data_IF_162897536736
#
_entry.id   IF_162897536736
#
_cell.length_a   1.000
_cell.length_b   1.000
_cell.length_c   1.000
_cell.angle_alpha   90.00
_cell.angle_beta   90.00
_cell.angle_gamma   90.00
#
_symmetry.space_group_name_H-M   'P 1'
#
loop_
_entity.id
_entity.type
_entity.pdbx_description
1 polymer ?
#
# COMPACT_ATOMS: atom_id res chain seq x y z
N UNK A 1 16.77 -33.82 19.81
CA UNK A 1 17.36 -32.85 18.66
C UNK A 1 17.55 -31.41 18.55
N UNK A 2 18.62 -31.03 17.78
CA UNK A 2 19.20 -29.55 18.06
C UNK A 2 18.94 -29.09 16.24
N UNK A 3 17.74 -28.70 16.28
CA UNK A 3 17.32 -27.63 14.98
C UNK A 3 18.47 -26.59 15.08
N UNK A 4 19.01 -26.59 13.83
CA UNK A 4 20.31 -24.69 13.76
C UNK A 4 18.91 -23.85 13.73
N UNK A 5 19.43 -23.04 14.77
CA UNK A 5 18.54 -21.70 14.74
C UNK A 5 18.96 -21.15 13.33
N UNK A 6 18.00 -21.30 12.48
CA UNK A 6 17.79 -20.22 11.11
C UNK A 6 16.75 -19.21 11.04
N UNK A 7 17.79 -18.27 11.50
CA UNK A 7 17.78 -17.06 11.97
C UNK A 7 18.12 -15.54 11.35
N UNK A 8 17.02 -14.65 10.66
CA UNK A 8 17.25 -13.66 10.15
C UNK A 8 17.12 -11.91 11.36
N UNK A 9 18.55 -11.73 11.11
CA UNK A 9 19.31 -10.91 12.31
C UNK A 9 18.89 -9.61 11.75
N UNK A 10 18.97 -9.34 11.05
CA UNK A 10 18.02 -8.17 10.12
C UNK A 10 16.71 -7.61 10.18
N UNK A 11 16.42 -6.73 11.20
CA UNK A 11 15.31 -6.16 10.75
C UNK A 11 13.98 -5.98 9.72
N UNK A 12 13.14 -6.48 9.82
CA UNK A 12 12.13 -5.54 8.57
C UNK A 12 11.96 -4.18 8.90
N UNK A 13 12.19 -3.09 8.37
CA UNK A 13 11.89 -1.62 8.53
C UNK A 13 9.97 -1.77 7.62
N UNK A 14 9.57 -0.83 8.66
CA UNK A 14 7.84 -0.85 7.89
C UNK A 14 7.59 0.77 7.47
N UNK A 15 8.02 0.79 6.19
CA UNK A 15 7.59 2.36 6.07
C UNK A 15 5.91 2.77 5.48
N UNK A 16 5.59 3.63 5.87
CA UNK A 16 4.14 3.76 5.84
C UNK A 16 3.89 5.24 5.40
N UNK A 17 3.13 5.57 4.59
CA UNK A 17 2.37 6.93 3.93
C UNK A 17 1.43 7.52 4.98
N UNK A 18 1.42 8.55 5.61
CA UNK A 18 0.07 9.28 5.69
C UNK A 18 -0.76 9.99 5.17
N UNK A 19 -1.14 9.94 4.33
CA UNK A 19 -1.54 11.08 3.07
C UNK A 19 -3.02 11.29 3.13
N UNK A 20 -3.69 12.51 3.95
CA UNK A 20 -4.93 13.08 4.71
C UNK A 20 -5.67 14.29 3.90
N UNK A 21 -5.45 14.51 2.71
CA UNK A 21 -5.76 15.66 2.18
C UNK A 21 -6.96 16.55 3.08
N UNK A 22 -7.84 15.35 3.04
CA UNK A 22 -9.57 15.96 3.21
C UNK A 22 -9.88 15.96 5.03
N UNK A 23 -8.70 15.22 5.72
CA UNK A 23 -8.83 14.65 7.66
C UNK A 23 -9.84 14.01 7.80
N UNK A 24 -10.23 12.93 7.23
CA UNK A 24 -11.04 11.58 7.53
C UNK A 24 -10.48 10.92 9.08
N UNK A 25 -11.63 11.46 10.00
CA UNK A 25 -11.08 10.50 11.26
C UNK A 25 -10.54 9.14 10.95
N UNK A 26 -10.96 8.42 10.51
CA UNK A 26 -10.91 6.68 10.65
C UNK A 26 -9.49 6.34 9.90
N UNK A 27 -8.80 7.18 8.84
CA UNK A 27 -7.25 6.65 8.40
C UNK A 27 -6.30 7.23 9.74
N UNK A 28 -6.77 8.14 10.78
CA UNK A 28 -5.72 7.95 12.17
C UNK A 28 -6.26 7.31 13.02
N UNK A 29 -7.45 6.56 13.30
CA UNK A 29 -7.46 5.58 13.77
C UNK A 29 -7.18 4.18 13.14
N UNK A 30 -7.32 4.12 11.97
CA UNK A 30 -6.25 2.90 11.51
C UNK A 30 -5.15 2.84 11.50
N UNK A 31 -4.73 4.25 11.12
CA UNK A 31 -2.69 4.43 11.76
C UNK A 31 -2.47 3.74 12.96
N UNK A 32 -3.62 4.47 14.00
CA UNK A 32 -3.26 3.87 15.40
C UNK A 32 -2.63 2.21 15.53
N UNK A 33 -3.72 1.84 14.90
CA UNK A 33 -4.20 0.21 15.10
C UNK A 33 -2.99 -0.48 14.24
N UNK A 34 -2.84 -0.09 13.28
CA UNK A 34 -1.80 -0.39 12.45
C UNK A 34 -0.33 -0.03 12.80
N UNK A 35 0.15 0.86 13.52
CA UNK A 35 1.15 0.97 14.41
C UNK A 35 1.50 -0.01 16.06
N UNK A 36 0.36 -0.54 16.15
CA UNK A 36 0.77 -1.52 17.33
C UNK A 36 0.86 -2.77 16.68
N UNK A 37 0.19 -3.29 15.77
CA UNK A 37 0.02 -4.15 14.76
C UNK A 37 1.51 -4.81 14.22
N UNK A 38 2.35 -3.60 13.85
CA UNK A 38 3.79 -3.21 13.33
C UNK A 38 4.75 -3.69 14.74
N UNK A 39 4.31 -3.10 15.25
CA UNK A 39 5.07 -3.08 16.66
C UNK A 39 5.19 -4.44 17.72
N UNK A 40 4.32 -4.93 17.87
CA UNK A 40 3.67 -6.03 18.16
C UNK A 40 4.51 -7.31 17.69
N UNK A 41 4.53 -7.41 16.38
CA UNK A 41 4.92 -8.30 16.07
C UNK A 41 6.81 -8.27 15.84
N UNK A 42 7.67 -7.33 15.93
CA UNK A 42 8.93 -6.89 16.13
C UNK A 42 9.07 -6.37 14.73
N UNK A 43 8.51 -5.12 14.72
CA UNK A 43 9.07 -4.79 12.90
C UNK A 43 9.32 -3.30 13.43
N UNK A 44 10.24 -2.84 12.37
CA UNK A 44 10.73 -1.21 13.05
C UNK A 44 9.84 -0.01 11.66
N UNK A 45 9.08 0.29 13.04
CA UNK A 45 7.92 1.46 11.66
C UNK A 45 8.72 2.72 11.50
N UNK A 46 8.87 3.22 10.59
CA UNK A 46 8.60 4.74 10.01
C UNK A 46 7.67 5.38 9.49
N UNK A 47 6.94 6.39 9.92
CA UNK A 47 6.06 6.86 9.47
C UNK A 47 6.65 8.26 8.78
N UNK A 48 5.52 8.56 7.30
CA UNK A 48 5.71 10.07 6.53
C UNK A 48 4.46 10.52 6.40
N UNK A 49 4.05 11.78 7.32
CA UNK A 49 2.79 12.44 7.19
C UNK A 49 3.11 13.45 5.68
N UNK A 50 2.45 13.62 4.87
CA UNK A 50 2.28 14.51 4.70
C UNK A 50 0.89 15.54 4.80
N UNK A 51 1.39 16.53 5.40
CA UNK A 51 0.54 17.63 5.95
C UNK A 51 0.15 18.91 5.18
N UNK A 52 -1.06 19.39 5.41
CA UNK A 52 -1.21 20.40 3.95
C UNK A 52 -1.44 21.90 4.63
N UNK A 53 -0.74 22.48 3.81
CA UNK A 53 -0.67 24.17 4.84
C UNK A 53 -0.62 24.62 5.86
N UNK A 54 -1.28 25.12 6.36
CA UNK A 54 -0.63 25.45 7.92
C UNK A 54 -1.21 24.44 9.02
N UNK A 55 -1.66 23.59 8.45
CA UNK A 55 -2.20 22.38 9.55
C UNK A 55 -1.31 21.77 10.44
N UNK A 56 -1.40 21.51 11.62
CA UNK A 56 -0.57 20.48 12.46
C UNK A 56 -0.36 19.51 11.98
N UNK A 57 0.26 18.49 12.42
CA UNK A 57 0.41 17.61 12.08
C UNK A 57 -0.44 16.03 12.92
N UNK A 58 -1.20 15.85 12.01
CA UNK A 58 -1.97 14.53 13.44
C UNK A 58 -1.11 13.45 13.79
N UNK A 59 0.11 13.37 13.37
CA UNK A 59 0.96 12.17 14.46
C UNK A 59 1.37 12.85 15.69
N UNK A 60 1.18 14.36 15.92
CA UNK A 60 1.33 15.02 16.97
C UNK A 60 0.22 14.42 17.94
N UNK A 61 -1.10 15.02 17.66
CA UNK A 61 -1.93 14.08 18.47
C UNK A 61 -2.53 12.58 18.65
N UNK A 62 -2.08 12.00 17.99
CA UNK A 62 -2.45 10.53 17.91
C UNK A 62 -0.80 9.45 17.97
N UNK A 63 0.38 9.95 18.26
CA UNK A 63 1.56 9.63 18.85
C UNK A 63 1.14 9.04 19.90
N UNK A 64 1.21 7.79 19.90
CA UNK A 64 1.46 6.81 21.18
C UNK A 64 2.05 7.79 22.49
N UNK A 65 1.98 8.45 23.66
CA UNK A 65 2.94 8.47 24.63
C UNK A 65 3.79 7.55 25.14
N UNK A 66 5.03 7.67 24.62
CA UNK A 66 5.95 6.73 24.83
C UNK A 66 6.49 5.97 26.63
N UNK A 67 5.07 6.51 27.31
CA UNK A 67 5.48 5.92 28.29
C UNK A 67 4.11 5.87 28.87
N UNK A 68 3.85 4.52 28.24
CA UNK A 68 3.17 3.37 29.47
C UNK A 68 3.60 2.34 30.09
N UNK A 69 3.77 2.34 31.26
CA UNK A 69 4.11 1.21 32.02
C UNK A 69 2.90 0.24 32.06
N UNK A 70 2.35 -0.42 31.27
CA UNK A 70 1.55 -1.22 31.57
C UNK A 70 1.58 -2.09 30.42
N UNK A 71 1.96 -3.35 29.73
CA UNK A 71 1.19 -3.68 28.83
C UNK A 71 0.42 -4.91 29.09
N UNK A 72 -1.27 -4.44 28.41
CA UNK A 72 -2.35 -5.71 28.61
C UNK A 72 -2.03 -6.81 28.43
N UNK A 73 -1.62 -7.71 29.22
CA UNK A 73 -1.02 -9.06 28.93
C UNK A 73 -2.31 -9.51 28.22
N UNK A 74 -2.02 -10.33 27.24
CA UNK A 74 -3.18 -11.67 26.26
C UNK A 74 -2.30 -12.66 26.19
N UNK A 75 -3.04 -13.40 26.88
CA UNK A 75 -2.74 -14.52 27.29
C UNK A 75 -2.86 -15.99 26.07
N UNK A 76 -1.71 -16.28 25.67
CA UNK A 76 -1.63 -17.63 24.81
C UNK A 76 -2.82 -18.50 24.04
N UNK A 77 -2.35 -18.34 22.75
CA UNK A 77 -2.46 -19.24 22.37
C UNK A 77 -0.83 -19.29 21.18
N UNK A 78 0.11 -19.93 21.01
CA UNK A 78 1.50 -19.36 20.55
C UNK A 78 1.72 -19.78 19.33
N UNK A 79 2.18 -18.58 18.16
CA UNK A 79 2.59 -18.85 16.98
C UNK A 79 3.91 -19.40 17.75
N UNK A 80 5.06 -19.81 16.18
CA UNK A 80 6.30 -20.10 16.02
C UNK A 80 7.09 -18.48 17.13
N UNK A 81 7.94 -19.09 18.13
CA UNK A 81 8.64 -18.39 18.45
C UNK A 81 9.16 -16.96 18.04
N UNK A 82 8.40 -16.03 18.72
CA UNK A 82 9.21 -14.44 18.07
C UNK A 82 10.40 -14.39 18.14
N UNK A 83 11.03 -14.36 16.96
CA UNK A 83 12.89 -13.99 16.88
C UNK A 83 13.25 -13.17 18.06
N UNK A 84 14.15 -13.37 18.92
CA UNK A 84 14.48 -12.70 19.66
C UNK A 84 14.83 -11.20 19.20
N UNK A 85 13.63 -10.36 19.50
CA UNK A 85 14.35 -8.71 19.28
C UNK A 85 15.02 -8.82 18.60
N UNK A 86 15.42 -8.53 17.23
CA UNK A 86 16.43 -7.72 16.64
C UNK A 86 17.27 -6.84 17.56
N UNK A 87 18.19 -6.67 18.26
CA UNK A 87 18.96 -5.50 19.25
C UNK A 87 18.58 -4.18 18.41
N UNK A 88 17.85 -3.68 18.62
CA UNK A 88 16.84 -2.69 18.39
C UNK A 88 18.56 -1.72 17.68
N UNK A 89 18.72 -1.63 16.56
CA UNK A 89 20.13 -0.61 15.94
C UNK A 89 20.26 0.49 16.66
N UNK A 90 21.61 0.62 17.42
CA UNK A 90 22.50 1.49 18.18
C UNK A 90 21.72 2.83 17.88
N UNK A 91 21.61 3.23 16.63
CA UNK A 91 20.78 4.58 16.19
C UNK A 91 19.54 4.44 16.02
N UNK A 92 18.52 4.45 16.86
CA UNK A 92 17.00 4.17 17.25
C UNK A 92 16.78 5.37 15.94
N UNK A 93 15.82 4.88 15.41
CA UNK A 93 14.61 5.30 14.87
C UNK A 93 13.41 5.76 15.63
N UNK A 94 13.40 6.33 16.92
CA UNK A 94 12.45 6.31 18.29
C UNK A 94 11.18 6.81 18.30
N UNK A 95 10.38 6.69 17.68
CA UNK A 95 9.35 6.98 16.18
C UNK A 95 9.63 7.96 15.46
N UNK A 96 10.00 7.85 13.86
CA UNK A 96 10.60 9.32 13.59
C UNK A 96 8.89 8.73 12.41
N UNK A 97 8.48 9.52 12.75
CA UNK A 97 7.73 10.51 11.70
C UNK A 97 8.22 11.47 11.19
N UNK A 98 8.54 11.22 9.94
CA UNK A 98 8.75 12.51 8.73
C UNK A 98 7.86 13.41 8.31
N UNK A 99 7.42 14.75 8.86
CA UNK A 99 6.60 15.61 8.16
C UNK A 99 7.03 16.27 7.11
N UNK A 100 6.44 15.81 5.99
CA UNK A 100 6.44 16.47 5.00
C UNK A 100 5.10 17.96 4.58
N UNK A 101 5.45 19.02 4.68
CA UNK A 101 4.23 20.31 4.43
C UNK A 101 4.23 19.72 2.68
N UNK A 102 3.09 19.68 2.51
CA UNK A 102 2.33 20.05 0.80
C UNK A 102 1.75 21.03 0.81
N UNK A 103 1.28 21.61 -0.32
CA UNK A 103 0.84 23.10 -0.42
C UNK A 103 -0.13 23.08 -1.14
N UNK A 104 -1.08 23.76 -1.73
CA UNK A 104 -2.54 23.39 -3.00
C UNK A 104 -2.14 22.94 -4.07
N UNK A 105 -0.48 23.31 -4.27
CA UNK A 105 -0.01 22.27 -6.02
C UNK A 105 0.44 20.96 -5.60
N UNK A 106 0.32 20.50 -4.54
CA UNK A 106 0.98 19.39 -3.78
C UNK A 106 -0.74 18.53 -3.42
N UNK A 107 -1.67 19.14 -4.11
CA UNK A 107 -3.07 17.82 -3.04
C UNK A 107 -3.08 17.17 -4.52
N UNK A 108 -2.04 16.44 -4.63
CA UNK A 108 -1.72 15.23 -5.80
C UNK A 108 -1.90 14.16 -5.15
N UNK A 109 -2.06 12.90 -5.54
CA UNK A 109 -1.41 11.51 -5.05
C UNK A 109 0.25 11.74 -4.69
N UNK A 110 0.65 11.90 -3.55
CA UNK A 110 2.17 11.65 -3.13
C UNK A 110 2.56 10.67 -2.49
N UNK A 111 1.97 9.10 -2.72
CA UNK A 111 1.76 8.07 -1.24
C UNK A 111 3.58 7.48 -1.80
N UNK A 112 3.52 7.67 -3.10
CA UNK A 112 4.92 6.68 -3.44
C UNK A 112 6.01 7.19 -3.23
N UNK A 113 6.16 8.86 -3.33
CA UNK A 113 6.69 9.88 -3.19
C UNK A 113 7.07 9.96 -1.93
N UNK A 114 6.20 9.88 -0.85
CA UNK A 114 6.40 9.51 0.60
C UNK A 114 7.11 8.25 0.92
N UNK A 115 6.60 7.62 0.15
CA UNK A 115 7.94 6.15 0.02
C UNK A 115 9.03 6.31 -0.34
N UNK A 116 9.22 6.95 -1.15
CA UNK A 116 10.62 7.32 -1.73
C UNK A 116 11.61 8.34 -0.91
N UNK A 117 10.51 9.06 0.40
CA UNK A 117 11.30 10.22 1.10
C UNK A 117 11.61 9.22 2.66
N UNK A 118 10.61 7.88 2.51
CA UNK A 118 11.23 7.31 3.77
C UNK A 118 12.34 6.49 3.63
N UNK A 119 12.76 5.70 2.12
CA UNK A 119 13.62 4.89 2.12
C UNK A 119 15.02 5.92 2.45
N UNK A 120 14.94 7.42 1.86
CA UNK A 120 15.60 7.95 2.17
C UNK A 120 16.44 8.15 3.43
N UNK A 121 15.18 7.61 4.47
CA UNK A 121 15.82 8.27 6.16
C UNK A 121 15.99 6.69 6.33
N UNK A 122 15.90 6.06 6.07
CA UNK A 122 16.24 4.40 6.87
C UNK A 122 17.80 4.47 7.25
N UNK A 123 18.03 3.64 8.06
CA UNK A 123 18.70 3.59 8.29
C UNK A 123 20.62 3.08 7.32
N UNK A 124 21.81 3.85 6.87
CA UNK A 124 22.06 3.47 5.94
C UNK A 124 22.90 2.20 5.52
N UNK A 125 22.66 1.33 6.23
CA UNK A 125 22.64 -0.07 6.12
C UNK A 125 21.43 -0.66 6.48
N UNK A 126 20.47 -0.42 6.41
CA UNK A 126 19.18 -1.21 6.16
C UNK A 126 19.08 -2.07 4.92
N UNK A 127 18.42 -3.35 5.15
CA UNK A 127 18.24 -4.80 3.77
C UNK A 127 16.91 -5.14 3.34
N UNK A 128 16.21 -5.12 4.75
CA UNK A 128 14.54 -5.26 4.29
C UNK A 128 13.62 -4.03 4.32
N UNK A 129 13.01 -4.00 3.74
CA UNK A 129 12.06 -2.90 3.81
C UNK A 129 10.40 -3.32 3.17
N UNK A 130 9.32 -3.07 4.24
CA UNK A 130 8.24 -3.33 3.72
C UNK A 130 7.76 -2.05 3.09
N UNK A 131 6.17 -1.81 2.82
CA UNK A 131 5.80 -1.08 2.49
C UNK A 131 3.99 -1.12 2.39
N UNK A 132 3.20 -0.60 3.36
CA UNK A 132 2.12 -1.36 3.99
C UNK A 132 1.05 -0.37 4.14
N UNK A 133 -0.05 -0.15 3.68
CA UNK A 133 -1.28 0.46 3.86
C UNK A 133 -1.38 0.12 5.17
N UNK A 134 -1.96 1.55 5.90
CA UNK A 134 -2.57 1.55 7.58
C UNK A 134 -3.65 1.19 7.55
N UNK A 135 -4.00 0.86 6.87
CA UNK A 135 -5.76 0.16 6.88
C UNK A 135 -5.60 -1.74 6.80
N UNK A 136 -4.71 -2.24 6.85
CA UNK A 136 -4.50 -3.77 7.11
C UNK A 136 -4.25 -4.17 8.38
N UNK A 137 -4.30 -5.42 8.48
CA UNK A 137 -3.89 -6.61 9.44
C UNK A 137 -3.69 -7.98 8.63
N UNK A 138 -2.33 -8.26 9.38
CA UNK A 138 -2.01 -9.75 8.74
C UNK A 138 -2.47 -10.78 10.21
N UNK A 139 -3.10 -11.55 9.67
CA UNK A 139 -3.96 -12.23 10.09
C UNK A 139 -2.62 -13.72 11.11
N UNK A 140 -1.72 -13.82 10.35
CA UNK A 140 -0.46 -14.44 11.09
C UNK A 140 -0.08 -13.94 11.74
N UNK A 141 0.46 -14.21 13.02
CA UNK A 141 1.33 -13.57 13.84
C UNK A 141 2.85 -13.31 13.72
N UNK A 142 3.10 -14.29 12.67
CA UNK A 142 4.63 -14.52 12.44
C UNK A 142 4.93 -13.93 10.87
N UNK A 143 4.18 -13.30 10.64
CA UNK A 143 4.30 -12.41 9.49
C UNK A 143 5.74 -11.69 8.65
N UNK A 144 6.34 -11.03 10.14
CA UNK A 144 7.57 -10.50 10.57
C UNK A 144 8.71 -11.64 9.81
N UNK A 145 8.60 -12.61 10.57
CA UNK A 145 9.59 -13.68 10.37
C UNK A 145 9.37 -14.26 8.84
N UNK A 146 8.52 -14.57 8.44
CA UNK A 146 8.02 -15.34 7.43
C UNK A 146 8.31 -14.51 6.31
N UNK A 147 8.01 -13.19 5.88
CA UNK A 147 8.54 -12.19 5.08
C UNK A 147 10.26 -12.18 4.70
N UNK A 148 10.54 -12.14 6.28
CA UNK A 148 11.84 -12.17 6.38
C UNK A 148 12.82 -13.01 5.43
N UNK A 149 12.40 -14.49 5.86
CA UNK A 149 12.49 -15.69 5.03
C UNK A 149 12.54 -15.66 3.74
N UNK A 150 10.72 -15.36 3.35
CA UNK A 150 10.39 -15.08 1.96
C UNK A 150 11.92 -14.43 0.88
N UNK A 151 12.29 -13.12 2.07
CA UNK A 151 13.34 -12.30 1.31
C UNK A 151 14.74 -12.74 0.84
N UNK A 152 14.99 -13.89 1.74
CA UNK A 152 16.42 -15.01 1.22
C UNK A 152 16.25 -15.96 -0.36
N UNK A 153 15.26 -15.50 -0.30
CA UNK A 153 14.67 -16.47 -1.64
C UNK A 153 14.51 -15.19 -2.72
N UNK A 154 13.66 -14.42 -2.94
CA UNK A 154 13.21 -13.57 -3.98
C UNK A 154 13.64 -11.91 -3.29
N UNK A 155 13.44 -11.40 -4.65
CA UNK A 155 13.91 -9.85 -4.38
C UNK A 155 13.07 -8.75 -4.18
N UNK A 156 11.53 -9.34 -3.91
CA UNK A 156 10.61 -8.39 -3.80
C UNK A 156 9.06 -9.57 -3.47
N UNK A 157 8.53 -9.29 -2.14
CA UNK A 157 7.65 -10.62 -1.78
C UNK A 157 6.23 -9.91 -1.98
N UNK A 158 5.41 -10.03 -2.55
CA UNK A 158 3.92 -9.88 -1.91
C UNK A 158 3.22 -10.35 -0.52
N UNK A 159 2.81 -10.05 0.41
CA UNK A 159 2.89 -10.34 1.89
C UNK A 159 2.03 -10.91 2.29
N UNK A 160 0.62 -11.21 1.41
CA UNK A 160 -0.68 -11.91 1.67
C UNK A 160 -0.57 -12.52 0.06
N UNK A 161 -1.22 -13.77 0.40
CA UNK A 161 -1.90 -14.52 -0.71
C UNK A 161 -3.32 -14.30 -0.89
N UNK A 162 -4.00 -14.54 0.71
CA UNK A 162 -5.50 -14.00 0.12
C UNK A 162 -5.69 -12.29 1.20
N UNK A 163 -6.67 -11.83 0.73
CA UNK A 163 -7.07 -10.58 1.23
C UNK A 163 -8.31 -10.89 1.81
N UNK A 164 -9.23 -9.64 2.51
CA UNK A 164 -10.59 -10.24 3.11
C UNK A 164 -10.81 -8.70 3.37
N UNK A 165 -11.64 -7.63 2.42
CA UNK A 165 -11.87 -6.48 2.39
C UNK A 165 -13.17 -6.65 4.04
N UNK A 166 -13.37 -6.43 4.75
CA UNK A 166 -14.57 -6.13 5.88
C UNK A 166 -15.42 -4.99 5.45
N UNK A 167 -16.76 -4.94 6.05
CA UNK A 167 -17.65 -3.97 6.30
C UNK A 167 -17.28 -3.54 7.51
N UNK A 168 -18.48 -1.95 7.53
CA UNK A 168 -17.83 -1.29 8.87
C UNK A 168 -17.93 -2.06 10.25
N UNK A 169 -18.56 -3.06 10.26
CA UNK A 169 -19.17 -4.06 11.20
C UNK A 169 -18.01 -5.24 11.25
N UNK A 170 -17.04 -5.00 10.50
CA UNK A 170 -15.84 -5.95 10.37
C UNK A 170 -16.26 -7.63 10.09
N UNK A 171 -17.30 -7.27 8.91
CA UNK A 171 -17.51 -9.07 8.42
C UNK A 171 -17.02 -8.67 7.66
N UNK A 172 -16.51 -9.76 6.65
CA UNK A 172 -15.90 -10.24 5.66
C UNK A 172 -17.20 -9.37 4.09
N UNK A 173 -16.54 -8.77 3.19
CA UNK A 173 -17.65 -8.08 2.16
C UNK A 173 -17.00 -8.57 1.02
N UNK A 174 -15.26 -9.00 0.70
CA UNK A 174 -14.75 -9.35 -0.90
C UNK A 174 -13.65 -9.96 -0.35
N UNK A 175 -13.67 -10.71 -1.25
CA UNK A 175 -12.01 -11.72 -0.74
C UNK A 175 -11.09 -11.55 -2.00
N UNK A 176 -9.92 -11.44 -1.73
CA UNK A 176 -8.97 -11.13 -3.22
C UNK A 176 -7.69 -12.42 -2.97
N UNK A 177 -7.38 -12.61 -4.01
CA UNK A 177 -6.14 -13.56 -4.08
C UNK A 177 -5.11 -12.20 -4.55
N UNK A 178 -3.67 -12.43 -4.26
CA UNK A 178 -2.52 -11.02 -4.39
C UNK A 178 -2.16 -11.40 -5.57
N UNK A 179 -1.61 -10.75 -6.18
CA UNK A 179 -0.79 -10.17 -7.36
C UNK A 179 0.13 -11.85 -7.83
N UNK A 180 1.52 -11.53 -6.59
CA UNK A 180 2.00 -12.55 -6.73
C UNK A 180 1.61 -14.36 -6.59
N UNK A 181 0.52 -13.94 -5.88
CA UNK A 181 0.31 -15.86 -5.97
C UNK A 181 -0.86 -15.88 -6.90
N UNK A 182 -1.79 -15.23 -7.37
CA UNK A 182 -2.12 -15.48 -8.94
C UNK A 182 -1.04 -15.97 -9.77
N UNK A 183 -0.07 -15.11 -10.19
CA UNK A 183 1.32 -14.91 -10.56
C UNK A 183 1.57 -16.87 -10.85
N UNK A 184 2.11 -17.18 -9.45
CA UNK A 184 2.69 -17.83 -9.32
C UNK A 184 1.63 -19.32 -9.43
N UNK A 185 0.65 -19.33 -9.15
CA UNK A 185 -0.53 -19.95 -9.49
C UNK A 185 -0.68 -20.24 -11.43
N UNK A 186 0.04 -19.50 -11.91
CA UNK A 186 0.21 -19.53 -13.75
C UNK A 186 -1.38 -19.13 -14.45
N UNK A 187 -2.18 -18.33 -13.33
CA UNK A 187 -3.45 -17.56 -13.85
C UNK A 187 -3.38 -16.97 -14.94
N UNK A 188 -4.81 -16.75 -15.73
CA UNK A 188 -4.71 -15.50 -16.75
C UNK A 188 -4.97 -14.33 -16.15
N UNK A 189 -3.99 -13.23 -16.44
CA UNK A 189 -4.44 -11.79 -15.82
C UNK A 189 -5.40 -11.22 -16.62
N UNK A 190 -6.05 -10.38 -15.97
CA UNK A 190 -7.13 -9.36 -16.71
C UNK A 190 -6.52 -8.94 -17.83
N UNK A 191 -7.11 -8.94 -18.86
CA UNK A 191 -6.94 -7.54 -20.01
C UNK A 191 -7.01 -6.64 -19.58
N UNK A 192 -6.36 -5.05 -20.61
CA UNK A 192 -6.10 -4.20 -19.90
C UNK A 192 -7.91 -3.39 -19.64
N UNK A 193 -7.86 -2.83 -18.95
CA UNK A 193 -8.89 -1.76 -18.33
C UNK A 193 -9.68 -2.54 -16.92
N UNK A 194 -9.29 -3.85 -16.31
CA UNK A 194 -9.69 -4.29 -15.54
C UNK A 194 -8.59 -4.47 -14.04
N UNK A 195 -8.54 -3.63 -13.05
CA UNK A 195 -7.55 -3.51 -11.89
C UNK A 195 -7.68 -4.35 -11.22
N UNK A 196 -8.40 -5.10 -11.19
CA UNK A 196 -8.72 -6.77 -10.14
C UNK A 196 -9.29 -7.85 -11.26
N UNK A 197 -8.35 -9.04 -11.47
CA UNK A 197 -9.45 -9.50 -12.51
C UNK A 197 -10.74 -10.18 -11.57
N UNK A 198 -11.37 -10.20 -12.41
CA UNK A 198 -12.90 -10.59 -11.91
C UNK A 198 -12.36 -11.98 -12.41
N UNK A 199 -13.01 -13.28 -11.57
CA UNK A 199 -13.03 -14.62 -11.99
C UNK A 199 -13.94 -14.81 -13.24
N UNK A 200 -12.98 -15.26 -14.49
CA UNK A 200 -13.50 -15.31 -15.37
C UNK A 200 -15.39 -15.70 -16.04
N UNK A 201 -16.10 -15.71 -15.01
CA UNK A 201 -17.20 -16.01 -15.30
C UNK A 201 -18.63 -14.51 -14.82
N UNK A 202 -17.64 -13.57 -14.15
CA UNK A 202 -18.58 -12.63 -13.43
C UNK A 202 -19.21 -13.33 -12.30
N UNK A 203 -19.25 -14.49 -11.95
CA UNK A 203 -19.69 -15.16 -10.63
C UNK A 203 -18.71 -15.71 -9.33
N UNK A 204 -17.58 -15.47 -10.02
CA UNK A 204 -16.45 -15.64 -8.95
C UNK A 204 -16.47 -14.66 -7.90
N UNK A 205 -17.02 -14.94 -6.54
CA UNK A 205 -16.58 -14.07 -5.09
C UNK A 205 -15.50 -13.63 -4.99
N UNK A 206 -14.33 -14.09 -5.42
CA UNK A 206 -13.17 -13.98 -4.98
C UNK A 206 -12.46 -13.21 -6.42
N UNK A 207 -12.25 -12.02 -6.26
CA UNK A 207 -11.28 -11.27 -7.27
C UNK A 207 -10.00 -11.58 -7.11
N UNK A 208 -8.92 -11.86 -8.33
CA UNK A 208 -7.75 -12.48 -8.54
C UNK A 208 -6.95 -11.07 -8.69
N UNK A 209 -5.69 -11.17 -8.99
CA UNK A 209 -4.73 -10.55 -9.06
C UNK A 209 -4.73 -8.76 -7.96
N UNK A 210 -4.49 -8.75 -7.05
CA UNK A 210 -4.93 -7.79 -6.09
C UNK A 210 -3.29 -7.73 -6.02
N UNK A 211 -2.75 -5.74 -6.31
CA UNK A 211 -2.03 -5.57 -6.47
C UNK A 211 -1.29 -4.73 -5.34
N UNK A 212 -2.18 -4.59 -4.41
CA UNK A 212 -2.35 -3.02 -3.41
C UNK A 212 -1.70 -3.48 -1.77
N UNK A 213 -2.14 -2.95 -0.74
CA UNK A 213 -2.07 -3.72 0.68
C UNK A 213 -0.52 -3.40 0.95
N UNK A 214 0.75 -4.55 0.53
CA UNK A 214 1.34 -5.13 1.50
C UNK A 214 2.02 -5.59 0.53
N UNK A 215 3.77 -5.06 0.53
CA UNK A 215 4.54 -5.51 0.04
C UNK A 215 5.54 -5.65 0.58
N UNK A 216 7.46 -6.54 0.43
CA UNK A 216 8.21 -6.53 0.93
C UNK A 216 9.35 -6.24 -0.16
N UNK A 217 10.79 -5.38 0.04
CA UNK A 217 11.89 -5.74 -1.04
C UNK A 217 13.32 -5.63 -0.53
N UNK A 218 14.36 -6.23 -0.99
CA UNK A 218 15.46 -6.64 -0.57
C UNK A 218 15.67 -5.02 -0.83
N UNK A 219 16.85 -4.13 -0.14
CA UNK A 219 17.30 -3.12 -0.57
C UNK A 219 17.75 -2.94 -2.26
N UNK A 220 18.99 -3.93 -2.34
CA UNK A 220 19.34 -4.09 -3.62
C UNK A 220 18.41 -3.52 -4.52
N UNK A 221 17.32 -4.91 -4.54
CA UNK A 221 16.58 -4.52 -6.02
C UNK A 221 15.65 -3.61 -5.58
N UNK A 222 15.13 -2.66 -5.03
CA UNK A 222 14.25 -1.09 -5.29
C UNK A 222 15.53 -0.18 -5.55
N UNK A 223 17.09 -0.39 -5.01
CA UNK A 223 18.17 0.57 -5.57
C UNK A 223 18.54 0.97 -7.07
N UNK A 224 18.42 -0.40 -7.44
CA UNK A 224 18.43 -1.14 -9.10
C UNK A 224 17.51 -0.91 -9.59
N UNK A 225 16.21 -0.73 -9.06
CA UNK A 225 14.93 0.08 -10.14
C UNK A 225 14.85 1.00 -9.84
N UNK A 226 15.56 2.00 -9.16
CA UNK A 226 15.14 3.45 -8.65
C UNK A 226 14.58 4.10 -7.54
N UNK A 227 13.92 3.00 -6.92
CA UNK A 227 12.96 3.44 -5.94
C UNK A 227 11.52 3.12 -6.24
N UNK A 228 10.06 3.74 -5.77
CA UNK A 228 8.91 3.84 -6.18
C UNK A 228 8.35 4.18 -7.32
N UNK A 229 7.69 3.64 -8.34
CA UNK A 229 7.08 5.02 -9.38
C UNK A 229 6.37 6.10 -9.40
N UNK A 230 6.85 6.79 -8.70
CA UNK A 230 6.42 8.54 -8.01
C UNK A 230 5.20 9.35 -8.91
N UNK A 231 5.69 9.22 -10.30
CA UNK A 231 4.67 9.93 -11.14
C UNK A 231 3.64 10.14 -11.56
N UNK A 232 2.90 8.55 -10.96
CA UNK A 232 1.40 8.48 -11.20
C UNK A 232 0.44 9.44 -10.31
N UNK A 233 0.64 10.90 -10.29
CA UNK A 233 -0.18 11.43 -9.75
C UNK A 233 -1.03 11.48 -9.26
N UNK A 234 -1.92 9.95 -9.61
CA UNK A 234 -3.52 10.13 -9.09
C UNK A 234 -3.73 8.95 -8.80
N UNK A 235 -2.37 7.78 -8.39
CA UNK A 235 -2.43 6.66 -7.80
C UNK A 235 -2.13 5.51 -9.18
N UNK A 236 -2.36 4.48 -8.92
CA UNK A 236 -2.02 3.12 -9.94
C UNK A 236 -0.87 2.87 -10.03
N UNK A 237 0.33 3.07 -8.87
CA UNK A 237 2.07 3.32 -9.10
C UNK A 237 2.08 1.60 -8.54
N UNK A 238 1.17 0.84 -7.37
CA UNK A 238 1.39 -0.44 -6.87
C UNK A 238 0.73 -0.99 -8.35
N UNK A 239 -0.33 -1.04 -8.77
CA UNK A 239 -0.54 -1.73 -10.51
C UNK A 239 0.64 -1.83 -11.19
N UNK A 240 1.05 -0.41 -11.39
CA UNK A 240 2.19 -0.54 -12.31
C UNK A 240 3.30 -1.17 -12.05
N UNK A 241 4.05 -0.90 -10.94
CA UNK A 241 5.00 -1.63 -10.24
C UNK A 241 4.63 -3.16 -10.24
N UNK A 242 3.63 -3.93 -9.47
CA UNK A 242 3.12 -5.33 -9.90
C UNK A 242 3.01 -5.73 -11.21
N UNK A 243 2.65 -5.30 -12.06
CA UNK A 243 3.12 -5.90 -13.30
C UNK A 243 3.91 -6.08 -14.12
N UNK A 244 4.60 -4.49 -14.10
CA UNK A 244 6.19 -4.37 -14.30
C UNK A 244 7.03 -5.45 -14.03
N UNK A 245 6.72 -6.10 -12.48
CA UNK A 245 7.88 -7.07 -12.16
C UNK A 245 7.80 -8.15 -12.86
N UNK A 246 6.43 -8.51 -13.73
CA UNK A 246 6.18 -9.47 -14.55
C UNK A 246 6.61 -9.21 -16.04
N UNK A 247 7.28 -8.41 -16.73
CA UNK A 247 7.22 -8.05 -17.67
C UNK A 247 6.03 -7.43 -18.47
N UNK A 248 5.07 -6.92 -17.70
CA UNK A 248 3.43 -6.54 -18.02
C UNK A 248 3.35 -5.46 -18.07
N UNK A 249 4.30 -4.45 -17.34
CA UNK A 249 3.73 -2.78 -17.45
C UNK A 249 3.12 -1.51 -18.52
N UNK A 250 3.24 -2.48 -19.77
CA UNK A 250 3.02 -1.59 -20.89
C UNK A 250 0.93 -1.75 -20.43
N UNK A 251 0.80 -2.83 -19.97
CA UNK A 251 -0.31 -3.25 -19.68
C UNK A 251 -1.35 -2.49 -18.96
N UNK A 252 -0.45 -2.41 -17.75
CA UNK A 252 -1.19 -1.17 -16.67
C UNK A 252 -1.47 0.39 -16.78
N UNK A 253 -1.21 0.58 -17.84
CA UNK A 253 -1.66 1.97 -18.52
C UNK A 253 -2.24 2.26 -19.49
N UNK A 254 -3.35 3.09 -19.51
CA UNK A 254 -4.13 3.75 -20.41
C UNK A 254 -3.52 3.69 -21.91
N UNK A 255 -4.69 2.95 -22.75
CA UNK A 255 -3.96 3.08 -24.42
C UNK A 255 -4.01 4.08 -24.71
N UNK A 256 -4.73 5.98 -24.32
CA UNK A 256 -4.34 6.87 -24.83
C UNK A 256 -4.01 7.51 -24.11
N UNK A 257 -2.66 6.71 -22.94
CA UNK A 257 -2.12 8.15 -21.84
C UNK A 257 -1.09 8.51 -22.80
N UNK A 258 -0.37 9.66 -22.46
CA UNK A 258 0.65 10.25 -22.91
C UNK A 258 2.02 9.42 -23.04
N UNK A 259 2.71 9.37 -24.06
CA UNK A 259 4.05 8.23 -24.12
C UNK A 259 5.23 8.54 -23.71
N UNK A 260 5.28 10.01 -22.91
CA UNK A 260 6.46 9.80 -21.73
C UNK A 260 5.75 9.12 -20.54
N UNK A 261 4.42 9.32 -20.13
CA UNK A 261 3.83 8.37 -19.00
C UNK A 261 4.18 7.01 -19.08
N UNK A 262 4.01 6.15 -20.32
CA UNK A 262 4.09 4.98 -21.11
C UNK A 262 5.82 4.77 -21.03
N UNK A 263 6.79 5.56 -21.20
CA UNK A 263 7.98 5.97 -21.51
C UNK A 263 8.66 5.09 -20.14
N UNK A 264 7.72 6.24 -19.28
CA UNK A 264 8.45 6.21 -17.64
C UNK A 264 8.30 4.59 -16.96
N UNK A 265 6.68 4.34 -16.95
CA UNK A 265 6.85 3.03 -16.45
C UNK A 265 7.51 1.70 -17.28
N UNK A 266 7.81 1.41 -18.47
CA UNK A 266 8.39 1.04 -19.07
C UNK A 266 10.30 0.98 -19.13
N UNK A 267 10.50 2.45 -18.34
CA UNK A 267 12.13 2.40 -18.20
C UNK A 267 12.07 1.58 -16.83
N UNK A 268 11.17 1.63 -15.73
CA UNK A 268 11.36 1.66 -14.64
C UNK A 268 11.19 -0.76 -14.84
N UNK A 269 10.20 -0.90 -15.48
CA UNK A 269 9.73 -2.24 -16.05
C UNK A 269 11.58 -2.89 -16.71
N UNK A 270 12.00 -1.91 -17.54
CA UNK A 270 13.61 -2.38 -17.73
C UNK A 270 14.48 -3.12 -16.82
N UNK A 271 14.58 -2.16 -16.19
CA UNK A 271 15.58 -2.22 -14.73
C UNK A 271 15.21 -3.42 -14.07
N UNK A 272 13.56 -3.79 -14.10
CA UNK A 272 13.22 -4.81 -13.14
C UNK A 272 13.46 -6.18 -14.10
N UNK A 273 13.31 -6.17 -14.97
CA UNK A 273 13.39 -7.13 -16.04
C UNK A 273 14.89 -7.89 -16.35
N UNK A 274 15.62 -6.81 -16.25
CA UNK A 274 17.36 -7.14 -16.56
C UNK A 274 17.68 -7.85 -14.48
N UNK A 275 17.40 -7.26 -13.69
CA UNK A 275 17.75 -7.20 -12.53
C UNK A 275 17.62 -7.69 -11.40
N UNK A 276 15.80 -7.62 -11.24
CA UNK A 276 14.62 -8.66 -10.55
C UNK A 276 14.66 -10.02 -11.15
N UNK A 277 14.44 -9.96 -12.72
CA UNK A 277 14.45 -11.06 -13.38
C UNK A 277 13.20 -12.07 -12.88
N UNK A 278 12.30 -11.37 -12.64
CA UNK A 278 10.79 -11.85 -12.07
C UNK A 278 10.95 -12.57 -11.03
N UNK A 279 11.97 -12.16 -10.05
CA UNK A 279 12.44 -13.31 -8.88
C UNK A 279 11.52 -12.38 -7.98
N UNK A 280 9.98 -13.08 -7.72
CA UNK A 280 8.92 -12.21 -6.88
C UNK A 280 8.30 -13.41 -6.18
N UNK A 281 8.17 -12.90 -4.79
CA UNK A 281 7.54 -14.22 -4.00
C UNK A 281 6.27 -14.18 -3.22
N UNK A 282 5.47 -14.74 -2.42
CA UNK A 282 3.99 -14.47 -2.26
C UNK A 282 4.40 -14.95 -0.31
N UNK A 283 4.22 -14.18 0.28
CA UNK A 283 3.80 -14.82 1.82
C UNK A 283 2.66 -15.47 1.87
N UNK A 284 2.28 -16.80 2.50
CA UNK A 284 1.39 -17.24 2.55
C UNK A 284 0.30 -16.81 3.64
N UNK A 285 -0.98 -16.49 3.71
CA UNK A 285 -1.83 -15.98 4.79
C UNK A 285 -2.68 -14.83 4.25
N UNK A 286 -3.92 -14.50 5.22
CA UNK A 286 -4.61 -14.02 5.12
C UNK A 286 -4.58 -12.73 6.14
N UNK A 287 -4.83 -11.52 5.19
CA UNK A 287 -4.52 -10.17 5.69
C UNK A 287 -6.07 -9.41 5.29
N UNK A 288 -6.36 -8.64 6.22
CA UNK A 288 -7.66 -8.13 6.46
C UNK A 288 -7.39 -6.55 6.27
N UNK A 289 -8.47 -6.16 4.89
CA UNK A 289 -8.74 -4.70 5.01
C UNK A 289 -9.60 -4.18 5.63
N UNK A 290 -9.39 -3.44 6.67
CA UNK A 290 -10.39 -2.70 7.29
C UNK A 290 -11.25 -1.19 6.60
N UNK A 291 -12.67 -1.19 6.67
CA UNK A 291 -13.59 -0.24 6.22
C UNK A 291 -13.00 0.90 6.27
N UNK A 292 -12.91 1.30 5.70
CA UNK A 292 -12.63 3.08 5.44
C UNK A 292 -12.86 3.47 4.30
N UNK A 293 -14.49 3.76 4.41
CA UNK A 293 -15.22 4.03 3.06
C UNK A 293 -15.39 3.26 2.33
N UNK A 294 -16.75 3.46 1.20
CA UNK A 294 -17.17 2.77 0.11
C UNK A 294 -16.20 2.67 -1.29
N UNK A 295 -16.43 1.79 -1.53
CA UNK A 295 -14.48 1.50 -2.58
C UNK A 295 -15.33 2.05 -4.03
N UNK A 296 -16.79 1.97 -4.01
CA UNK A 296 -17.17 3.08 -5.20
C UNK A 296 -17.05 4.17 -5.63
N UNK A 297 -16.55 4.76 -4.15
CA UNK A 297 -16.43 5.95 -4.36
C UNK A 297 -14.97 6.41 -4.57
N UNK A 298 -14.09 5.73 -4.87
CA UNK A 298 -12.71 5.85 -4.47
C UNK A 298 -12.27 6.29 -6.98
N UNK A 299 -13.54 5.83 -7.07
CA UNK A 299 -13.56 5.86 -8.94
C UNK A 299 -12.06 5.75 -9.43
N UNK A 300 -11.55 4.71 -10.28
CA UNK A 300 -10.44 4.57 -10.42
C UNK A 300 -10.44 4.26 -11.99
N UNK A 301 -11.96 4.28 -12.36
CA UNK A 301 -11.54 4.28 -13.96
C UNK A 301 -11.49 5.82 -14.46
N UNK A 302 -11.99 6.66 -13.70
CA UNK A 302 -12.24 8.50 -13.82
C UNK A 302 -10.93 9.33 -13.84
N UNK A 303 -10.07 8.26 -12.80
CA UNK A 303 -8.64 8.98 -12.65
C UNK A 303 -7.53 9.03 -14.07
N UNK A 304 -8.17 7.93 -14.51
CA UNK A 304 -7.24 7.99 -16.19
C UNK A 304 -7.80 8.60 -16.87
N UNK A 305 -9.44 9.16 -17.17
CA UNK A 305 -10.20 9.97 -18.14
C UNK A 305 -9.53 11.81 -17.79
N UNK A 306 -9.03 11.95 -16.09
CA UNK A 306 -7.78 12.90 -15.74
C UNK A 306 -7.19 13.17 -16.43
N UNK A 307 -6.26 12.25 -16.73
CA UNK A 307 -4.82 12.39 -17.40
C UNK A 307 -4.81 12.46 -18.68
N UNK A 308 -5.90 11.51 -19.18
CA UNK A 308 -5.90 11.70 -20.88
C UNK A 308 -6.28 12.66 -21.12
N UNK A 309 -7.84 13.50 -20.65
CA UNK A 309 -8.18 14.60 -20.83
C UNK A 309 -7.52 15.65 -20.84
N UNK A 310 -6.50 15.77 -20.15
CA UNK A 310 -5.38 16.88 -19.91
C UNK A 310 -3.99 16.85 -20.47
N UNK A 311 -3.93 15.47 -21.37
CA UNK A 311 -2.45 15.06 -22.03
C UNK A 311 -1.46 15.18 -20.67
N UNK A 312 -1.67 14.36 -19.75
CA UNK A 312 -0.61 14.70 -18.68
C UNK A 312 0.85 13.70 -18.98
N UNK A 313 1.79 14.80 -19.07
CA UNK A 313 3.02 14.51 -19.27
C UNK A 313 3.54 14.68 -18.09
N UNK A 314 4.44 13.45 -17.51
CA UNK A 314 5.11 13.41 -15.95
C UNK A 314 6.77 14.33 -15.98
N UNK A 315 6.94 14.62 -18.07
CA UNK A 315 8.17 14.76 -18.01
C UNK A 315 7.90 16.80 -17.35
N UNK A 316 7.22 17.45 -17.91
CA UNK A 316 7.03 18.50 -18.04
C UNK A 316 6.00 19.56 -16.92
N UNK A 317 4.88 18.58 -16.99
CA UNK A 317 3.25 19.01 -16.03
C UNK A 317 3.93 19.04 -14.19
N UNK A 318 4.52 18.10 -13.97
CA UNK A 318 5.24 18.09 -12.62
C UNK A 318 6.69 18.23 -12.55
N UNK A 319 7.19 18.73 -11.24
CA UNK A 319 8.77 18.72 -10.94
C UNK A 319 8.90 18.25 -9.56
N UNK A 320 10.03 17.77 -8.68
CA UNK A 320 10.16 17.70 -7.45
C UNK A 320 10.66 18.85 -6.82
N UNK A 321 10.06 18.80 -5.67
CA UNK A 321 10.54 20.11 -5.00
C UNK A 321 12.01 19.84 -4.08
N UNK A 322 12.72 20.35 -2.95
CA UNK A 322 13.91 20.26 -2.53
C UNK A 322 13.66 19.01 -1.72
N UNK A 323 12.67 18.68 -1.09
CA UNK A 323 11.94 17.87 -0.03
C UNK A 323 12.00 16.14 -1.30
N UNK A 324 12.07 16.11 -2.22
CA UNK A 324 11.30 15.41 -3.21
C UNK A 324 10.03 14.67 -3.35
N UNK A 325 9.27 15.66 -2.87
CA UNK A 325 7.41 15.47 -3.40
C UNK A 325 6.95 16.20 -4.83
N UNK A 326 6.49 15.53 -5.53
CA UNK A 326 5.96 16.40 -6.52
C UNK A 326 4.88 17.70 -6.32
N UNK A 327 5.32 18.30 -7.24
CA UNK A 327 4.14 19.63 -7.80
C UNK A 327 3.68 19.69 -9.21
N UNK A 328 2.58 20.11 -9.21
CA UNK A 328 2.08 20.56 -10.49
C UNK A 328 3.01 21.47 -10.76
N UNK A 329 3.42 21.60 -12.11
CA UNK A 329 3.87 23.06 -12.81
C UNK A 329 3.12 24.16 -13.21
N UNK A 330 2.05 24.08 -12.70
CA UNK A 330 0.93 25.29 -12.92
C UNK A 330 0.54 25.82 -14.21
N UNK A 331 0.87 24.76 -15.47
CA UNK A 331 0.82 25.18 -16.36
C UNK A 331 -0.67 24.59 -17.28
N UNK A 332 -1.23 23.45 -16.34
CA UNK A 332 -2.03 22.56 -16.70
C UNK A 332 -3.76 23.21 -15.22
N UNK A 333 -4.07 24.29 -15.21
CA UNK A 333 -5.12 24.74 -14.09
C UNK A 333 -6.11 23.73 -14.07
N UNK A 334 -6.82 23.17 -15.33
CA UNK A 334 -8.02 22.36 -15.43
C UNK A 334 -7.33 20.69 -14.71
N UNK A 335 -6.44 20.47 -14.86
CA UNK A 335 -5.68 19.68 -14.69
C UNK A 335 -5.75 19.32 -12.61
N UNK A 336 -5.12 20.47 -12.33
CA UNK A 336 -5.35 21.12 -10.86
C UNK A 336 -6.56 20.77 -10.57
N UNK A 337 -7.57 21.59 -10.82
CA UNK A 337 -8.88 21.37 -10.56
C UNK A 337 -9.62 20.43 -10.52
N UNK A 338 -9.42 19.67 -11.79
CA UNK A 338 -10.10 18.01 -11.39
C UNK A 338 -9.40 17.41 -10.23
N UNK A 339 -8.11 17.40 -10.26
CA UNK A 339 -7.80 16.47 -8.99
C UNK A 339 -7.88 16.55 -7.79
N UNK A 340 -8.28 18.06 -7.77
CA UNK A 340 -9.07 18.21 -6.28
C UNK A 340 -10.26 17.63 -5.86
N UNK A 341 -10.85 18.06 -7.02
CA UNK A 341 -12.49 17.30 -7.14
C UNK A 341 -12.52 15.69 -7.20
N UNK A 342 -11.54 14.92 -7.73
CA UNK A 342 -11.64 14.09 -7.10
C UNK A 342 -10.93 13.36 -6.15
N UNK A 343 -10.18 13.90 -5.14
CA UNK A 343 -9.89 13.73 -4.22
C UNK A 343 -10.85 14.14 -2.78
N UNK A 344 -12.16 15.31 -3.28
CA UNK A 344 -12.77 15.41 -2.37
C UNK A 344 -14.00 14.50 -2.69
N UNK A 345 -14.41 13.42 -3.54
CA UNK A 345 -15.66 12.75 -3.56
C UNK A 345 -15.22 11.18 -2.85
N UNK A 346 -13.94 11.27 -2.14
CA UNK A 346 -13.99 9.70 -1.96
C UNK A 346 -14.70 9.37 -0.84
N UNK A 347 -15.21 9.92 0.46
CA UNK A 347 -15.62 10.00 1.55
C UNK A 347 -15.52 9.13 2.29
N UNK A 348 -13.93 8.98 2.74
CA UNK A 348 -13.05 8.06 3.70
C UNK A 348 -13.80 7.63 4.89
N UNK A 349 -14.64 8.41 5.57
CA UNK A 349 -15.09 8.21 6.50
C UNK A 349 -16.57 7.71 6.63
N UNK A 350 -17.43 7.71 5.37
CA UNK A 350 -18.67 7.11 5.13
C UNK A 350 -19.04 5.89 5.87
N UNK A 351 -19.67 5.10 6.63
CA UNK A 351 -19.87 4.23 7.32
C UNK A 351 -21.14 3.04 6.43
N UNK A 352 -21.54 4.08 5.48
CA UNK A 352 -22.77 3.07 4.62
C UNK A 352 -22.18 2.86 3.82
N UNK A 353 -22.62 1.23 3.14
CA UNK A 353 -21.76 0.45 2.23
C UNK A 353 -23.04 1.05 0.87
N UNK A 354 -22.94 1.32 0.05
CA UNK A 354 -23.28 1.21 -1.30
C UNK A 354 -23.38 0.23 -2.10
N UNK A 355 -24.37 -0.15 -3.14
CA UNK A 355 -24.60 -1.17 -3.97
C UNK A 355 -23.22 -1.48 -5.06
N UNK A 356 -22.91 -2.87 -4.68
CA UNK A 356 -21.74 -3.14 -4.93
C UNK A 356 -20.96 -3.18 -4.46
N UNK A 357 -20.57 -2.78 -2.97
CA UNK A 357 -19.63 -2.81 -2.46
C UNK A 357 -19.09 -4.73 -1.39
N UNK A 358 -20.54 -5.10 -0.86
CA UNK A 358 -21.14 -6.38 -0.78
C UNK A 358 -20.55 -7.28 -2.25
N UNK A 359 -19.62 -8.08 -2.30
CA UNK A 359 -19.63 -8.65 -3.44
C UNK A 359 -19.64 -10.48 -3.14
N UNK A 360 -19.69 -10.68 -1.69
CA UNK A 360 -19.87 -12.17 -0.97
C UNK A 360 -21.40 -12.15 -0.83
N UNK A 361 -22.39 -11.06 -0.70
CA UNK A 361 -23.45 -11.34 -0.94
C UNK A 361 -24.28 -11.71 0.76
N UNK A 362 -23.49 -11.90 1.62
CA UNK A 362 -23.60 -12.19 2.72
C UNK A 362 -24.44 -10.89 3.65
N UNK A 363 -24.54 -9.85 3.35
CA UNK A 363 -25.02 -9.41 3.94
C UNK A 363 -26.53 -8.51 3.38
N UNK A 364 -27.13 -9.32 2.40
CA UNK A 364 -28.77 -9.01 1.76
C UNK A 364 -29.22 -9.94 2.25
N UNK A 365 -29.51 -9.43 3.85
CA UNK A 365 -30.83 -10.74 4.50
C UNK A 365 -31.35 -9.43 5.59
N UNK A 366 -31.36 -8.46 5.63
CA UNK A 366 -32.01 -7.41 7.05
C UNK A 366 -33.31 -6.48 6.43
N UNK A 367 -33.86 -7.22 5.79
CA UNK A 367 -35.90 -6.83 5.79
C UNK A 367 -36.19 -8.14 5.14
N UNK A 368 -36.76 -8.79 6.41
CA UNK A 368 -37.79 -9.59 6.77
C UNK A 368 -37.03 -10.96 7.45
N UNK A 369 -37.45 -10.01 8.99
CA UNK A 369 -37.56 -10.64 10.52
C UNK A 369 -39.29 -10.33 10.20
N UNK A 370 -40.00 -11.33 9.96
CA UNK A 370 -41.33 -11.85 10.61
C UNK A 370 -41.11 -12.52 12.02
N UNK A 371 -42.13 -11.52 12.53
CA UNK A 371 -41.81 -11.46 14.30
C UNK A 371 -42.62 -12.85 14.88
N UNK A 372 -41.80 -13.29 15.22
CA UNK A 372 -41.94 -14.65 16.04
C UNK A 372 -41.91 -13.89 17.77
#
# INVERSE_FOLDING_TARGET
>A
MYYPKDNVEQPLYVITPLFNPQRYKRRWKLWADFQKHVRDAGAVLLTVECSFGERTSAADDWAYPNDSKEDPTFTSFGPAPVPAAAKMPPNRLKQDYIKVRCDYEQEIWTKESLLNVALQHLPPDWKYVAWIDSDVLFSRPDWVSETLHQLQHYHVVQMFSVALDLSPKYEPIAAHHSFVHSYQQGLVPPDSGDYYGGGNDGKSVVNRWHSGYAWAARREALDIVGGFMDFPILGAADHHMAKALIGRGQESVHKDIHPNYRAAVMAWQDRAERHIKRNVGCVDGTLLHYWHGSKVNRRYVDRWKILVENNFDPQVDIYKDTRGIYRLSGNKPRLRDQIRAYFRQRNEDGIDMQDGDDKLGLLSNHDHLVPW
#
